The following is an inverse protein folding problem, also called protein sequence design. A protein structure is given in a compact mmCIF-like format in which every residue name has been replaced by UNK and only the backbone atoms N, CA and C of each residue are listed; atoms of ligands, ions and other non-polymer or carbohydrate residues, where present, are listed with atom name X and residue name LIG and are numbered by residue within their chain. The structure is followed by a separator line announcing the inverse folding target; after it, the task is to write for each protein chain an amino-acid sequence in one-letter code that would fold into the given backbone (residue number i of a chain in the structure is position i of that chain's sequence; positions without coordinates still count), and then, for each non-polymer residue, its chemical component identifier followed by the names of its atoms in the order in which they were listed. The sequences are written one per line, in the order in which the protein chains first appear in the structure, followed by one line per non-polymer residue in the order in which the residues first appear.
data_IF_294941519388
#
_entry.id   IF_294941519388
#
_cell.length_a   1.000
_cell.length_b   1.000
_cell.length_c   1.000
_cell.angle_alpha   90.00
_cell.angle_beta   90.00
_cell.angle_gamma   90.00
#
_symmetry.space_group_name_H-M   'P 1'
#
loop_
_entity.id
_entity.type
_entity.pdbx_description
1 polymer ?
#
# COMPACT_ATOMS: atom_id res chain seq x y z
N UNK A 1 -19.33 0.24 31.39
CA UNK A 1 -18.55 1.37 30.31
C UNK A 1 -19.06 2.37 30.06
N UNK A 2 -17.77 3.77 30.18
CA UNK A 2 -18.48 4.92 30.39
C UNK A 2 -19.31 5.59 28.82
N UNK A 3 -19.85 6.10 28.56
CA UNK A 3 -20.18 7.05 27.61
C UNK A 3 -19.28 7.26 26.44
N UNK A 4 -17.47 7.96 26.94
CA UNK A 4 -16.57 7.94 26.39
C UNK A 4 -15.95 6.95 26.10
N UNK A 5 -15.99 5.69 26.25
CA UNK A 5 -15.32 4.76 26.29
C UNK A 5 -15.75 4.04 24.78
N UNK A 6 -17.23 4.31 24.84
CA UNK A 6 -18.26 4.02 23.93
C UNK A 6 -17.64 4.54 22.30
N UNK A 7 -17.83 5.73 23.19
CA UNK A 7 -17.69 6.61 21.71
C UNK A 7 -15.80 6.43 21.46
N UNK A 8 -15.17 6.60 22.19
CA UNK A 8 -13.91 6.14 21.45
C UNK A 8 -13.75 5.12 20.52
N UNK A 9 -13.91 3.43 20.86
CA UNK A 9 -14.23 2.09 20.14
C UNK A 9 -14.80 2.33 19.07
N UNK A 10 -16.18 3.62 18.86
CA UNK A 10 -16.99 3.46 17.77
C UNK A 10 -15.46 4.29 16.79
N UNK A 11 -14.87 5.25 16.85
CA UNK A 11 -14.62 6.09 16.53
C UNK A 11 -13.08 5.21 15.69
N UNK A 12 -12.27 4.42 16.63
CA UNK A 12 -11.71 3.74 16.21
C UNK A 12 -12.13 2.66 15.04
N UNK A 13 -13.16 1.95 15.27
CA UNK A 13 -13.70 1.01 14.49
C UNK A 13 -13.78 1.44 12.90
N UNK A 14 -14.89 3.09 13.19
CA UNK A 14 -14.92 3.64 12.15
C UNK A 14 -13.73 4.02 10.81
N UNK A 15 -12.91 4.33 12.15
CA UNK A 15 -11.19 4.54 11.47
C UNK A 15 -10.53 3.39 10.70
N UNK A 16 -10.73 2.65 11.12
CA UNK A 16 -10.20 0.81 10.72
C UNK A 16 -10.75 0.45 9.67
N UNK A 17 -12.10 0.48 9.66
CA UNK A 17 -13.56 0.09 8.75
C UNK A 17 -12.81 1.34 7.16
N UNK A 18 -12.15 2.70 7.39
CA UNK A 18 -12.11 3.36 6.27
C UNK A 18 -10.50 2.98 5.86
N UNK A 19 -9.70 2.27 6.25
CA UNK A 19 -8.41 2.29 6.30
C UNK A 19 -7.27 2.33 6.86
N UNK A 20 -6.30 2.55 6.98
CA UNK A 20 -5.18 2.35 7.31
C UNK A 20 -5.22 4.02 8.59
N UNK A 21 -4.95 2.93 9.58
CA UNK A 21 -4.74 4.01 10.92
C UNK A 21 -2.74 4.03 10.67
N UNK A 22 -2.82 5.68 11.31
CA UNK A 22 -1.60 5.69 11.57
C UNK A 22 -0.97 7.04 12.93
N UNK A 23 -0.57 6.09 13.22
CA UNK A 23 -0.12 6.70 14.91
C UNK A 23 0.32 8.06 14.79
N UNK A 24 0.95 8.72 13.66
CA UNK A 24 1.27 10.39 13.49
C UNK A 24 0.01 11.29 12.71
N UNK A 25 -1.00 10.37 12.43
CA UNK A 25 -2.08 11.37 12.01
C UNK A 25 -2.91 11.82 12.70
N UNK A 26 -3.65 10.93 13.61
CA UNK A 26 -4.20 11.16 15.08
C UNK A 26 -4.01 10.58 16.41
N UNK A 27 -3.20 11.28 16.97
CA UNK A 27 -2.13 10.18 17.98
C UNK A 27 -3.44 9.61 19.48
N UNK A 28 -4.27 10.85 19.55
CA UNK A 28 -5.57 10.53 20.46
C UNK A 28 -5.90 9.33 20.24
N UNK A 29 -6.75 8.96 18.63
CA UNK A 29 -7.10 7.93 18.12
C UNK A 29 -6.41 6.69 18.03
N UNK A 30 -5.30 6.73 17.89
CA UNK A 30 -3.89 5.68 18.21
C UNK A 30 -4.06 5.46 19.25
N UNK A 31 -4.05 5.99 20.67
CA UNK A 31 -3.75 5.52 22.03
C UNK A 31 -4.93 4.61 22.35
N UNK A 32 -6.46 5.42 21.86
CA UNK A 32 -7.73 4.98 22.08
C UNK A 32 -7.40 3.17 21.47
N UNK A 33 -6.82 2.88 20.53
CA UNK A 33 -6.70 1.71 19.49
C UNK A 33 -6.24 1.05 20.65
N UNK A 34 -4.66 1.20 20.98
CA UNK A 34 -3.85 0.36 22.03
C UNK A 34 -4.15 0.36 23.13
N UNK A 35 -5.41 0.64 23.61
CA UNK A 35 -6.05 0.81 25.26
C UNK A 35 -7.62 -0.49 24.49
N UNK A 36 -7.72 -0.15 23.69
CA UNK A 36 -8.81 -1.26 23.20
C UNK A 36 -8.26 -2.42 22.48
N UNK A 37 -7.06 -2.68 21.94
CA UNK A 37 -7.06 -3.87 20.98
C UNK A 37 -7.67 -4.87 20.59
N UNK A 38 -7.67 -5.72 22.31
CA UNK A 38 -8.31 -6.32 22.55
C UNK A 38 -10.34 -6.49 22.30
N UNK A 39 -10.64 -5.28 21.99
CA UNK A 39 -12.11 -5.35 21.99
C UNK A 39 -12.24 -5.26 20.82
N UNK A 40 -11.61 -4.84 20.00
CA UNK A 40 -10.95 -4.28 18.22
C UNK A 40 -11.05 -5.89 17.69
N UNK A 41 -10.02 -6.41 18.25
CA UNK A 41 -9.96 -7.84 17.64
C UNK A 41 -11.44 -8.73 18.34
N UNK A 42 -11.93 -8.97 18.88
CA UNK A 42 -12.72 -9.91 19.51
C UNK A 42 -14.02 -8.89 18.65
N UNK A 43 -14.02 -7.72 18.14
CA UNK A 43 -15.57 -7.60 17.74
C UNK A 43 -15.76 -7.61 16.04
N UNK A 44 -14.25 -7.53 15.20
CA UNK A 44 -14.22 -7.49 13.98
C UNK A 44 -14.11 -9.52 13.65
N UNK A 45 -13.44 -10.00 14.35
CA UNK A 45 -13.58 -11.48 14.43
C UNK A 45 -14.61 -12.30 13.39
N UNK A 46 -15.37 -12.12 14.28
CA UNK A 46 -17.18 -12.19 13.46
C UNK A 46 -17.28 -12.34 12.10
N UNK A 47 -16.54 -11.05 11.48
CA UNK A 47 -16.96 -10.33 9.91
C UNK A 47 -15.29 -11.48 9.52
N UNK A 48 -14.85 -11.87 9.64
CA UNK A 48 -13.69 -12.67 9.09
C UNK A 48 -12.66 -11.48 9.03
N UNK A 49 -12.48 -10.69 10.11
CA UNK A 49 -11.45 -9.55 10.10
C UNK A 49 -10.27 -9.94 11.02
N UNK A 50 -9.18 -9.56 10.73
CA UNK A 50 -8.32 -9.63 11.68
C UNK A 50 -7.78 -7.93 11.74
N UNK A 51 -6.98 -7.54 13.28
CA UNK A 51 -6.39 -6.69 13.26
C UNK A 51 -4.95 -6.65 13.14
N UNK A 52 -4.33 -6.29 12.17
CA UNK A 52 -2.79 -6.06 11.71
C UNK A 52 -2.52 -4.69 12.72
N UNK A 53 -1.52 -5.06 13.63
CA UNK A 53 -1.21 -3.66 14.42
C UNK A 53 0.27 -3.52 14.49
N UNK A 54 0.83 -2.63 14.07
CA UNK A 54 2.44 -2.59 13.89
C UNK A 54 3.03 -1.17 14.58
N UNK A 55 2.94 -1.40 16.02
CA UNK A 55 3.31 -0.27 17.17
C UNK A 55 4.69 0.31 16.82
N UNK A 56 5.70 -0.39 16.35
CA UNK A 56 7.01 0.59 16.01
C UNK A 56 7.41 0.87 15.10
N UNK A 57 6.38 0.66 13.69
CA UNK A 57 6.10 1.42 12.69
C UNK A 57 4.92 2.05 12.71
N UNK A 58 4.16 2.00 13.24
CA UNK A 58 3.01 2.91 13.63
C UNK A 58 1.93 2.88 12.79
N UNK A 59 1.35 2.09 12.46
CA UNK A 59 0.26 1.95 11.54
C UNK A 59 -0.62 0.55 11.78
N UNK A 60 -2.03 0.77 11.47
CA UNK A 60 -2.79 -0.64 12.31
C UNK A 60 -3.89 -0.53 11.12
N UNK A 61 -4.50 -1.55 10.88
CA UNK A 61 -5.07 -1.74 9.50
C UNK A 61 -6.18 -3.18 10.06
N UNK A 62 -7.62 -3.32 9.32
CA UNK A 62 -7.71 -4.46 9.15
C UNK A 62 -7.53 -5.54 7.73
N UNK A 63 -7.22 -6.91 8.08
CA UNK A 63 -6.96 -7.91 7.13
C UNK A 63 -8.20 -8.73 6.76
N UNK A 64 -8.67 -9.53 5.79
CA UNK A 64 -9.35 -10.36 5.65
C UNK A 64 -8.91 -11.62 5.94
N UNK A 65 -8.91 -12.59 6.92
CA UNK A 65 -8.67 -13.80 7.13
C UNK A 65 -8.67 -14.66 6.46
N UNK A 66 -7.33 -15.59 5.91
CA UNK A 66 -7.67 -16.36 5.18
C UNK A 66 -9.02 -17.46 5.52
N UNK A 67 -8.96 -17.96 4.16
CA UNK A 67 -10.11 -19.04 4.64
C UNK A 67 -9.77 -20.37 5.86
N UNK A 68 -10.40 -20.37 6.46
CA UNK A 68 -10.03 -21.82 7.17
C UNK A 68 -10.59 -23.05 6.24
N UNK A 69 -9.92 -24.24 6.29
CA UNK A 69 -10.86 -25.50 6.18
C UNK A 69 -11.74 -26.08 6.99
N UNK A 70 -12.99 -26.37 6.96
CA UNK A 70 -14.55 -26.17 7.35
C UNK A 70 -15.02 -24.92 8.07
N UNK A 71 -14.02 -23.94 7.87
CA UNK A 71 -15.00 -22.77 8.39
C UNK A 71 -16.26 -22.34 7.15
N UNK A 72 -17.02 -21.42 7.17
CA UNK A 72 -18.05 -21.11 6.09
C UNK A 72 -17.21 -20.30 5.53
N UNK A 73 -17.35 -20.01 4.08
CA UNK A 73 -16.86 -18.79 3.34
C UNK A 73 -17.31 -17.62 3.64
N UNK A 74 -16.91 -16.67 4.31
CA UNK A 74 -17.74 -15.35 4.74
C UNK A 74 -17.53 -14.43 3.43
N UNK A 75 -18.38 -13.79 2.92
CA UNK A 75 -18.40 -12.72 2.35
C UNK A 75 -17.04 -11.52 2.62
N UNK A 76 -16.59 -11.26 1.32
CA UNK A 76 -15.35 -10.57 1.70
C UNK A 76 -16.11 -9.01 1.55
N UNK A 77 -15.69 -8.48 3.52
CA UNK A 77 -16.26 -6.89 3.45
C UNK A 77 -15.07 -6.19 2.69
N UNK A 78 -13.93 -6.52 2.56
CA UNK A 78 -12.98 -5.78 1.56
C UNK A 78 -12.82 -6.07 0.77
N UNK A 79 -12.98 -5.12 -0.37
CA UNK A 79 -13.60 -6.02 -1.68
C UNK A 79 -11.57 -5.80 -2.21
N UNK A 80 -11.30 -6.98 -2.93
CA UNK A 80 -9.90 -6.77 -3.91
C UNK A 80 -10.55 -6.15 -4.88
N UNK A 81 -9.80 -4.58 -4.47
CA UNK A 81 -9.49 -4.06 -5.79
C UNK A 81 -8.27 -4.42 -6.75
N UNK A 82 -8.75 -4.97 -7.79
CA UNK A 82 -7.55 -5.39 -9.01
C UNK A 82 -6.78 -3.59 -9.14
N UNK A 83 -5.45 -3.87 -8.82
CA UNK A 83 -4.59 -2.88 -9.03
C UNK A 83 -4.45 -3.10 -10.65
N UNK A 84 -4.31 -2.05 -11.05
CA UNK A 84 -3.97 -1.54 -12.38
C UNK A 84 -2.71 -1.63 -12.81
N UNK A 85 -1.65 -2.66 -13.44
CA UNK A 85 -0.20 -2.88 -14.10
C UNK A 85 0.38 -1.79 -13.29
N UNK A 86 0.30 -0.26 -13.82
CA UNK A 86 1.21 0.72 -12.96
C UNK A 86 1.28 1.03 -12.14
N UNK A 87 -0.24 1.10 -10.95
CA UNK A 87 -0.28 1.53 -9.77
C UNK A 87 0.54 -0.17 -9.31
N UNK A 88 0.67 -1.52 -9.80
CA UNK A 88 0.92 -2.78 -8.69
C UNK A 88 2.85 -2.34 -9.18
N UNK A 89 3.28 -2.23 -9.97
CA UNK A 89 4.32 -1.96 -10.50
C UNK A 89 5.47 -0.50 -9.90
N UNK A 90 4.75 0.39 -9.57
CA UNK A 90 5.11 1.83 -8.46
C UNK A 90 5.01 1.30 -7.23
N UNK A 91 4.27 0.77 -6.44
CA UNK A 91 4.62 -0.35 -4.76
C UNK A 91 5.49 -0.97 -5.04
N UNK A 92 5.64 -2.12 -6.13
CA UNK A 92 7.20 -2.92 -6.01
C UNK A 92 7.94 -2.05 -5.83
N UNK A 93 8.30 -1.11 -7.03
CA UNK A 93 9.41 -0.05 -7.01
C UNK A 93 9.28 0.48 -5.38
N UNK A 94 8.65 1.17 -5.32
CA UNK A 94 8.18 2.18 -3.86
C UNK A 94 9.11 1.07 -2.75
N UNK A 95 8.66 -0.61 -2.90
CA UNK A 95 8.99 -1.34 -1.23
C UNK A 95 10.12 -1.24 -1.63
N UNK A 96 10.54 -1.80 -2.54
CA UNK A 96 12.04 -1.96 -3.20
C UNK A 96 13.28 -1.18 -2.51
N UNK A 97 12.32 0.25 -3.23
CA UNK A 97 13.42 1.37 -2.68
C UNK A 97 13.56 1.36 -1.12
N UNK A 98 12.06 1.24 -0.37
CA UNK A 98 12.21 1.65 0.71
C UNK A 98 13.04 0.47 1.79
N UNK A 99 13.37 -1.00 0.76
CA UNK A 99 14.30 -2.43 1.68
C UNK A 99 15.55 -1.67 1.39
N UNK A 100 15.85 -1.26 0.11
CA UNK A 100 17.16 -0.59 0.51
C UNK A 100 17.46 1.01 0.78
N UNK A 101 16.70 1.25 1.49
CA UNK A 101 17.10 2.25 2.37
C UNK A 101 17.19 1.75 3.77
N UNK A 102 16.54 1.23 4.14
CA UNK A 102 15.86 0.11 5.42
C UNK A 102 17.67 -0.50 5.46
N UNK A 103 17.87 -1.21 4.70
CA UNK A 103 19.56 -1.50 4.49
C UNK A 103 20.59 -0.40 5.07
N UNK A 104 20.97 1.05 4.46
CA UNK A 104 21.62 2.12 4.96
C UNK A 104 21.35 2.82 6.29
N UNK A 105 20.11 2.25 7.09
CA UNK A 105 20.46 2.59 8.52
C UNK A 105 20.33 3.95 8.84
N UNK A 106 21.03 5.30 7.98
CA UNK A 106 20.99 6.65 8.61
C UNK A 106 19.68 7.25 8.84
N UNK A 107 18.97 6.92 8.08
CA UNK A 107 17.59 8.05 8.17
C UNK A 107 16.22 7.24 8.55
N UNK A 108 15.09 7.50 9.45
CA UNK A 108 13.91 7.00 9.37
C UNK A 108 12.86 7.02 8.80
N UNK A 109 13.41 8.08 7.81
CA UNK A 109 11.68 8.36 6.64
C UNK A 109 13.06 8.70 5.19
N UNK A 110 11.76 7.43 4.43
CA UNK A 110 12.16 7.25 2.79
C UNK A 110 11.52 8.76 2.56
N UNK A 111 12.21 9.79 1.53
CA UNK A 111 11.54 10.83 1.10
C UNK A 111 11.50 10.90 -0.18
N UNK A 112 10.87 10.56 -1.30
CA UNK A 112 11.15 10.74 -2.66
C UNK A 112 10.41 12.20 -3.04
N UNK A 113 10.94 12.78 -4.04
CA UNK A 113 10.74 13.58 -4.88
C UNK A 113 9.46 12.95 -6.24
N UNK A 114 8.82 13.46 -7.22
CA UNK A 114 8.04 13.26 -8.03
C UNK A 114 9.08 13.25 -9.03
N UNK A 115 9.77 13.22 -9.28
CA UNK A 115 11.21 13.05 -10.56
C UNK A 115 11.63 11.90 -10.49
N UNK A 116 12.24 11.76 -8.96
CA UNK A 116 12.95 10.04 -8.49
C UNK A 116 11.80 9.39 -8.54
N UNK A 117 10.27 9.61 -7.95
CA UNK A 117 9.55 8.23 -8.71
C UNK A 117 8.93 8.49 -10.40
N UNK A 118 9.53 8.91 -10.91
CA UNK A 118 8.99 8.87 -12.25
C UNK A 118 10.08 8.33 -12.93
N UNK A 119 11.29 8.64 -12.21
CA UNK A 119 12.42 8.03 -12.62
C UNK A 119 12.68 6.32 -12.56
N UNK A 120 12.12 5.97 -11.36
CA UNK A 120 12.11 4.84 -10.85
C UNK A 120 11.13 4.20 -11.93
N UNK A 121 10.39 4.57 -12.74
CA UNK A 121 9.22 4.16 -13.55
C UNK A 121 9.59 3.68 -14.87
N UNK A 122 10.64 4.60 -14.95
CA UNK A 122 11.30 5.19 -16.71
C UNK A 122 12.51 3.42 -17.15
N UNK A 123 12.54 2.86 -15.91
CA UNK A 123 13.93 1.80 -16.49
C UNK A 123 12.34 0.57 -16.89
N UNK A 124 10.91 0.79 -16.56
CA UNK A 124 10.71 -0.68 -16.45
C UNK A 124 9.42 -0.34 -18.50
N UNK A 125 9.19 0.91 -18.84
CA UNK A 125 8.41 1.93 -19.36
C UNK A 125 9.21 1.17 -21.31
N UNK A 126 8.37 1.08 -22.32
CA UNK A 126 9.15 0.59 -23.42
C UNK A 126 9.90 2.45 -23.66
N UNK A 127 10.90 2.30 -25.03
CA UNK A 127 11.19 3.12 -24.73
C UNK A 127 10.55 4.42 -26.15
N UNK A 128 9.51 3.56 -26.96
CA UNK A 128 8.45 4.17 -27.56
C UNK A 128 7.20 4.94 -26.89
N UNK A 129 7.23 4.36 -25.70
CA UNK A 129 6.27 5.67 -24.17
C UNK A 129 6.48 6.85 -24.36
N UNK A 130 5.82 7.60 -24.82
CA UNK A 130 5.53 9.39 -24.98
C UNK A 130 5.79 9.62 -23.27
N UNK A 131 7.00 10.04 -23.28
CA UNK A 131 7.42 10.73 -21.68
C UNK A 131 6.12 11.36 -20.99
N UNK A 132 5.99 12.62 -21.58
CA UNK A 132 4.48 13.23 -21.51
C UNK A 132 3.41 12.54 -20.74
N UNK A 133 2.71 11.46 -21.51
CA UNK A 133 1.86 11.00 -21.26
C UNK A 133 2.19 10.13 -20.28
N UNK A 134 3.55 9.46 -19.47
CA UNK A 134 4.09 9.07 -18.09
C UNK A 134 3.49 9.83 -17.09
N UNK A 135 4.45 11.05 -17.49
CA UNK A 135 4.56 12.31 -16.42
C UNK A 135 2.89 12.26 -16.22
N UNK A 136 1.98 12.37 -17.18
CA UNK A 136 0.51 13.52 -17.13
C UNK A 136 -0.43 12.23 -16.24
N UNK A 137 -0.35 10.94 -16.33
CA UNK A 137 -0.37 9.72 -15.25
C UNK A 137 0.07 9.62 -14.58
N UNK A 138 1.10 9.72 -13.96
CA UNK A 138 2.12 9.89 -12.63
C UNK A 138 1.32 10.00 -11.29
N UNK A 139 1.00 11.63 -11.89
CA UNK A 139 0.23 12.10 -10.49
C UNK A 139 -1.30 11.80 -10.08
N UNK A 140 -1.62 10.78 -11.28
CA UNK A 140 -3.20 10.27 -10.69
C UNK A 140 -2.88 9.00 -9.82
N UNK A 141 -1.58 8.44 -10.61
CA UNK A 141 -1.26 6.72 -9.59
C UNK A 141 -0.54 7.32 -8.26
N UNK A 142 0.21 8.51 -8.15
CA UNK A 142 0.37 9.34 -6.71
C UNK A 142 -0.56 9.35 -5.92
N UNK A 143 -1.74 9.88 -6.39
CA UNK A 143 -2.48 10.54 -5.79
C UNK A 143 -3.71 9.43 -5.14
N UNK A 144 -3.72 8.33 -6.23
CA UNK A 144 -4.54 6.88 -6.28
C UNK A 144 -3.84 6.32 -4.48
N UNK A 145 -2.08 6.25 -4.64
CA UNK A 145 -0.98 5.42 -3.73
C UNK A 145 -1.34 5.81 -2.38
N UNK A 146 -1.66 7.71 -2.36
CA UNK A 146 -1.64 8.40 -1.27
C UNK A 146 -3.20 8.44 -0.48
N UNK A 147 -4.33 8.41 -1.52
CA UNK A 147 -5.41 7.70 -0.90
C UNK A 147 -5.12 6.20 -0.48
N UNK A 148 -4.85 5.10 -0.74
CA UNK A 148 -4.56 4.00 -0.16
C UNK A 148 -3.68 3.94 0.88
N UNK A 149 -3.02 4.98 1.75
CA UNK A 149 -2.24 5.17 2.88
C UNK A 149 -0.66 4.83 2.57
N UNK A 150 -0.44 4.68 1.56
CA UNK A 150 1.34 4.11 0.79
C UNK A 150 1.93 5.28 1.13
N UNK A 151 1.52 6.06 0.36
CA UNK A 151 2.28 7.46 0.40
C UNK A 151 1.71 8.62 1.08
N UNK A 152 2.32 9.67 1.87
CA UNK A 152 2.26 10.45 2.48
C UNK A 152 2.86 12.06 1.47
N UNK A 153 2.18 12.71 1.33
CA UNK A 153 2.27 14.05 0.34
C UNK A 153 2.84 15.50 1.66
N UNK A 154 3.48 15.52 1.47
CA UNK A 154 5.00 16.39 2.44
C UNK A 154 4.47 18.02 1.73
N UNK A 155 3.46 18.94 2.71
CA UNK A 155 2.96 20.03 2.17
C UNK A 155 4.05 21.26 2.00
N UNK A 156 4.98 20.84 3.00
CA UNK A 156 6.62 21.93 3.06
C UNK A 156 7.05 22.07 2.15
N UNK A 157 7.21 21.31 1.21
CA UNK A 157 8.21 21.26 0.33
C UNK A 157 7.67 20.65 -0.97
N UNK A 158 7.30 20.92 -1.91
CA UNK A 158 6.68 20.96 -3.09
C UNK A 158 6.20 19.26 -3.33
N UNK A 159 6.44 18.71 -4.47
CA UNK A 159 5.84 17.49 -4.84
C UNK A 159 6.89 16.51 -4.55
N UNK A 160 6.92 16.35 -3.02
CA UNK A 160 7.78 15.54 -2.17
C UNK A 160 6.43 14.60 -1.39
N UNK A 161 7.20 13.17 -1.29
CA UNK A 161 6.50 11.86 -0.84
C UNK A 161 7.38 11.38 0.08
N UNK A 162 6.74 11.34 1.31
CA UNK A 162 7.05 10.20 2.45
C UNK A 162 5.99 8.36 2.01
N UNK A 163 7.74 7.78 1.84
CA UNK A 163 6.98 6.45 1.88
C UNK A 163 6.45 5.36 2.82
N UNK A 164 5.37 5.41 3.09
CA UNK A 164 4.79 4.87 4.61
C UNK A 164 5.21 3.50 4.81
N UNK A 165 5.55 2.99 5.71
CA UNK A 165 6.26 1.56 6.41
C UNK A 165 5.08 0.85 6.08
N UNK A 166 3.79 0.74 6.31
CA UNK A 166 2.68 -0.08 6.03
C UNK A 166 2.98 -0.76 4.95
N UNK A 167 3.71 -0.16 3.65
CA UNK A 167 3.95 -1.04 2.42
C UNK A 167 4.89 -1.75 2.62
N UNK A 168 5.36 -2.43 3.44
CA UNK A 168 6.37 -3.80 3.91
C UNK A 168 4.93 -4.58 4.42
N UNK A 169 3.94 -4.29 5.09
CA UNK A 169 2.83 -5.45 4.78
C UNK A 169 1.99 -5.98 3.40
N UNK A 170 1.56 -4.54 2.90
CA UNK A 170 1.02 -4.84 2.13
C UNK A 170 1.39 -5.56 1.00
N UNK A 171 3.23 -5.64 0.75
CA UNK A 171 3.70 -5.86 -0.30
C UNK A 171 4.98 -6.86 0.10
N UNK A 172 4.67 -8.05 0.53
CA UNK A 172 5.30 -9.01 0.88
C UNK A 172 6.31 -9.54 0.06
N UNK A 173 7.15 -10.65 0.49
CA UNK A 173 8.07 -11.17 -0.71
C UNK A 173 7.34 -12.36 -1.38
N UNK A 174 6.48 -13.33 -0.69
CA UNK A 174 5.50 -13.37 -2.13
C UNK A 174 4.85 -12.83 -3.21
N UNK A 175 4.27 -11.83 -2.65
CA UNK A 175 3.89 -10.71 -3.48
C UNK A 175 5.09 -10.36 -4.57
N UNK A 176 5.92 -9.80 -3.57
CA UNK A 176 7.12 -9.46 -4.59
C UNK A 176 7.67 -10.89 -6.05
N UNK A 177 7.98 -11.98 -5.33
CA UNK A 177 7.99 -13.13 -6.59
C UNK A 177 7.17 -13.39 -7.73
N UNK A 178 5.41 -12.88 -7.11
CA UNK A 178 4.50 -13.17 -7.75
C UNK A 178 4.70 -12.55 -8.81
N UNK A 179 4.83 -10.67 -8.46
CA UNK A 179 4.84 -9.69 -9.63
C UNK A 179 6.00 -10.28 -10.45
N UNK A 180 7.13 -10.09 -9.91
CA UNK A 180 8.77 -10.68 -10.38
C UNK A 180 8.54 -11.41 -11.90
N UNK A 181 7.69 -12.47 -11.68
CA UNK A 181 7.12 -13.75 -12.53
C UNK A 181 6.36 -13.02 -13.79
N UNK A 182 5.21 -12.06 -13.07
CA UNK A 182 4.39 -11.26 -13.86
C UNK A 182 5.19 -10.53 -15.00
N UNK A 183 6.41 -9.65 -14.28
CA UNK A 183 7.14 -8.65 -15.49
C UNK A 183 7.74 -9.39 -16.17
N UNK A 184 8.60 -10.38 -16.42
CA UNK A 184 9.05 -11.56 -17.11
C UNK A 184 8.30 -11.78 -17.97
N UNK A 185 6.72 -12.18 -17.38
CA UNK A 185 5.68 -12.41 -18.87
C UNK A 185 5.33 -11.17 -19.28
N UNK A 186 5.21 -10.48 -18.56
CA UNK A 186 5.19 -9.13 -19.51
C UNK A 186 5.74 -8.53 -20.59
N UNK A 187 7.17 -8.47 -20.07
CA UNK A 187 8.52 -8.11 -20.67
C UNK A 187 8.93 -9.38 -22.04
N UNK A 188 8.33 -10.40 -21.93
CA UNK A 188 7.94 -11.23 -22.67
C UNK A 188 7.06 -11.02 -24.29
N UNK A 189 6.21 -10.99 -23.43
CA UNK A 189 4.75 -10.97 -24.43
C UNK A 189 5.24 -9.46 -25.38
N UNK A 190 5.70 -8.35 -24.81
CA UNK A 190 5.64 -7.19 -25.39
C UNK A 190 6.87 -7.21 -26.40
N UNK A 191 8.09 -7.78 -25.81
CA UNK A 191 9.26 -8.46 -27.01
C UNK A 191 8.58 -8.77 -28.36
N UNK A 192 7.88 -10.23 -27.83
CA UNK A 192 7.54 -11.10 -29.34
C UNK A 192 6.05 -10.28 -29.73
N UNK A 193 5.39 -9.05 -29.41
CA UNK A 193 4.87 -8.12 -30.31
C UNK A 193 5.11 -7.55 -31.33
N UNK A 194 6.39 -6.56 -30.56
CA UNK A 194 7.39 -5.97 -31.08
C UNK A 194 8.04 -6.55 -32.21
N UNK A 195 8.49 -7.79 -31.96
CA UNK A 195 8.89 -9.18 -33.45
C UNK A 195 7.86 -9.22 -34.39
N UNK A 196 6.91 -9.15 -34.01
CA UNK A 196 5.51 -9.94 -35.06
C UNK A 196 5.27 -8.42 -36.07
N UNK A 197 5.42 -6.70 -35.57
CA UNK A 197 5.25 -5.73 -36.53
C UNK A 197 6.65 -5.44 -37.36
N UNK A 198 7.69 -6.53 -37.39
CA UNK A 198 8.99 -6.59 -37.67
C UNK A 198 9.29 -7.03 -39.24
N UNK A 199 8.19 -8.45 -39.00
CA UNK A 199 8.28 -8.79 -40.31
C UNK A 199 7.50 -8.24 -41.68
N UNK A 200 8.32 -7.98 -42.89
CA UNK A 200 7.90 -6.99 -43.74
C UNK A 200 6.87 -7.97 -44.56
#
# INVERSE_FOLDING_TARGET
MSSQESDAFSLVLIALMKGVLHAEGDPALWQSLLDLQARVRDHVAPLGLELILDEAEGYAFLRQRPAVEGEPDLPRLVARRQLGYQISLLLVLLRKKLAEFDAQGDETRLILDREQIGELMRVFLPEAANEARLFDRLDAHLNKIVEMGFLRRLRSKGDQFEVRRILKAFVDAQWLGDFESRLQSYASHAAAAEAKEQEP
#
